data_IF_990366740978
#
_entry.id   IF_990366740978
#
_cell.length_a   1.000
_cell.length_b   1.000
_cell.length_c   1.000
_cell.angle_alpha   90.00
_cell.angle_beta   90.00
_cell.angle_gamma   90.00
#
_symmetry.space_group_name_H-M   'P 1'
#
loop_
_entity.id
_entity.type
_entity.pdbx_description
1 polymer ?
#
# COMPACT_ATOMS: atom_id res chain seq x y z
N UNK A 1 62.56 -33.28 37.70
CA UNK A 1 61.48 -34.22 37.22
C UNK A 1 60.36 -34.36 38.18
N UNK A 2 58.99 -34.50 37.73
CA UNK A 2 57.36 -34.04 38.15
C UNK A 2 57.43 -32.66 38.79
N UNK A 3 56.75 -31.69 37.66
CA UNK A 3 56.16 -30.70 37.71
C UNK A 3 55.36 -30.50 36.16
N UNK A 4 54.71 -31.36 35.61
CA UNK A 4 53.93 -31.18 34.04
C UNK A 4 53.25 -31.61 34.03
N UNK A 5 52.09 -32.95 34.77
CA UNK A 5 51.31 -33.33 34.13
C UNK A 5 50.08 -33.41 34.90
N UNK A 6 49.87 -32.10 35.87
CA UNK A 6 48.43 -32.02 37.15
C UNK A 6 47.92 -30.80 35.93
N UNK A 7 47.74 -30.25 35.01
CA UNK A 7 47.07 -29.10 34.35
C UNK A 7 46.51 -29.18 33.43
N UNK A 8 46.38 -30.06 32.25
CA UNK A 8 45.67 -30.96 31.46
C UNK A 8 44.56 -31.13 31.41
N UNK A 9 44.57 -32.07 32.99
CA UNK A 9 43.50 -32.75 33.34
C UNK A 9 42.57 -31.84 33.69
N UNK A 10 42.37 -30.56 33.89
CA UNK A 10 41.84 -29.92 34.53
C UNK A 10 40.60 -29.05 33.43
N UNK A 11 41.52 -28.94 32.14
CA UNK A 11 40.54 -28.47 31.10
C UNK A 11 39.34 -29.38 30.37
N UNK A 12 39.95 -30.70 30.55
CA UNK A 12 38.75 -31.67 29.88
C UNK A 12 37.80 -31.68 30.49
N UNK A 13 37.50 -31.72 31.64
CA UNK A 13 36.63 -31.31 32.65
C UNK A 13 35.70 -30.04 32.60
N UNK A 14 36.21 -29.35 31.85
CA UNK A 14 35.15 -27.79 32.02
C UNK A 14 34.37 -27.98 30.61
N UNK A 15 34.62 -28.78 29.74
CA UNK A 15 34.24 -28.74 28.74
C UNK A 15 32.98 -30.15 28.36
N UNK A 16 33.10 -30.55 29.04
CA UNK A 16 31.86 -31.75 29.12
C UNK A 16 30.49 -31.05 29.72
N UNK A 17 30.43 -30.01 30.56
CA UNK A 17 29.50 -29.51 31.51
C UNK A 17 28.50 -28.80 30.86
N UNK A 18 29.52 -28.06 29.71
CA UNK A 18 28.92 -27.03 28.74
C UNK A 18 27.92 -27.48 27.48
N UNK A 19 27.88 -28.98 27.47
CA UNK A 19 27.23 -29.58 26.03
C UNK A 19 25.92 -30.08 26.25
N UNK A 20 25.95 -30.49 27.83
CA UNK A 20 24.20 -31.25 28.34
C UNK A 20 23.58 -30.18 28.45
N UNK A 21 23.60 -28.83 29.24
CA UNK A 21 22.71 -27.88 28.77
C UNK A 21 22.21 -27.17 27.84
N UNK A 22 22.57 -27.56 26.83
CA UNK A 22 21.90 -27.26 25.24
C UNK A 22 20.77 -28.25 24.83
N UNK A 23 20.55 -29.57 25.17
CA UNK A 23 19.77 -30.07 24.43
C UNK A 23 18.46 -30.36 25.44
N UNK A 24 18.44 -30.23 26.53
CA UNK A 24 16.93 -30.50 27.48
C UNK A 24 16.15 -28.91 27.06
N UNK A 25 16.73 -27.67 27.16
CA UNK A 25 15.70 -26.63 26.69
C UNK A 25 14.96 -26.55 25.46
N UNK A 26 15.18 -27.72 24.33
CA UNK A 26 14.11 -27.58 23.06
C UNK A 26 13.37 -29.07 23.51
N UNK A 27 13.11 -29.10 24.51
CA UNK A 27 12.02 -30.06 24.65
C UNK A 27 10.55 -29.74 26.10
N UNK A 28 10.89 -28.54 26.32
CA UNK A 28 10.09 -28.09 27.19
C UNK A 28 9.09 -26.99 26.63
N UNK A 29 9.60 -26.20 25.48
CA UNK A 29 8.70 -25.08 24.85
C UNK A 29 7.77 -25.56 23.92
N UNK A 30 7.42 -26.79 24.00
CA UNK A 30 6.35 -27.33 22.78
C UNK A 30 5.00 -28.04 23.48
N UNK A 31 5.18 -27.65 24.89
CA UNK A 31 3.52 -28.37 25.39
C UNK A 31 2.83 -27.44 26.13
N UNK A 32 2.87 -26.21 25.93
CA UNK A 32 1.90 -25.19 26.54
C UNK A 32 1.51 -23.80 25.40
N UNK A 33 0.89 -24.51 24.48
CA UNK A 33 0.49 -23.90 22.78
C UNK A 33 -0.34 -25.03 22.34
N UNK A 34 -1.10 -26.12 23.41
CA UNK A 34 -2.05 -26.94 22.75
C UNK A 34 -3.15 -26.92 24.01
N UNK A 35 -3.86 -25.52 24.40
CA UNK A 35 -4.99 -25.93 25.11
C UNK A 35 -6.13 -24.86 25.47
N UNK A 36 -5.65 -23.78 24.40
CA UNK A 36 -6.74 -22.23 23.71
C UNK A 36 -7.03 -22.53 22.30
N UNK A 37 -7.04 -23.23 21.36
CA UNK A 37 -7.96 -23.21 20.13
C UNK A 37 -8.08 -24.54 19.66
N UNK A 38 -9.41 -24.46 20.40
CA UNK A 38 -10.17 -25.70 19.82
C UNK A 38 -11.64 -25.04 19.77
N UNK A 39 -11.67 -24.47 18.79
CA UNK A 39 -12.98 -23.59 18.21
C UNK A 39 -12.96 -23.05 16.54
N UNK A 40 -11.95 -23.29 16.36
CA UNK A 40 -12.10 -22.52 14.55
C UNK A 40 -11.82 -23.05 13.52
N UNK A 41 -12.17 -24.62 13.38
CA UNK A 41 -11.45 -25.32 12.73
C UNK A 41 -12.57 -26.85 11.68
N UNK A 42 -13.91 -26.52 12.06
CA UNK A 42 -15.09 -27.01 11.03
C UNK A 42 -16.18 -25.98 10.41
N UNK A 43 -15.73 -25.20 9.74
CA UNK A 43 -15.78 -24.44 8.36
C UNK A 43 -15.48 -24.90 7.14
N UNK A 44 -14.26 -25.47 6.94
CA UNK A 44 -13.74 -25.45 5.80
C UNK A 44 -13.81 -26.46 5.13
N UNK A 45 -14.42 -27.86 5.62
CA UNK A 45 -14.55 -28.83 4.97
C UNK A 45 -15.83 -29.39 4.79
N UNK A 46 -16.90 -28.32 4.87
CA UNK A 46 -17.78 -28.25 4.77
C UNK A 46 -18.22 -27.40 2.94
N UNK A 47 -17.40 -27.15 2.62
CA UNK A 47 -17.61 -26.33 0.95
C UNK A 47 -16.51 -27.02 0.30
N UNK A 48 -15.85 -27.70 0.32
CA UNK A 48 -14.75 -28.51 -0.74
C UNK A 48 -15.61 -30.04 -0.90
N UNK A 49 -16.64 -29.97 -0.80
CA UNK A 49 -17.57 -31.34 -1.48
C UNK A 49 -17.22 -31.83 -2.42
N UNK A 50 -16.59 -33.06 -2.39
CA UNK A 50 -15.63 -33.94 -3.56
C UNK A 50 -17.47 -34.20 -4.40
N UNK A 51 -17.78 -34.21 -5.59
CA UNK A 51 -17.75 -35.19 -6.94
C UNK A 51 -17.17 -35.19 -8.15
N UNK A 52 -16.50 -36.46 -7.94
CA UNK A 52 -15.88 -36.65 -9.84
C UNK A 52 -17.27 -37.29 -10.65
N UNK A 53 -17.26 -37.34 -11.82
CA UNK A 53 -18.06 -37.81 -12.85
C UNK A 53 -17.08 -37.46 -14.24
N UNK A 54 -17.14 -38.45 -14.58
CA UNK A 54 -16.21 -38.86 -15.97
C UNK A 54 -17.58 -38.17 -16.90
N UNK A 55 -17.06 -37.44 -17.74
CA UNK A 55 -17.65 -37.41 -19.13
C UNK A 55 -16.78 -36.64 -19.87
N UNK A 56 -15.80 -36.80 -20.91
CA UNK A 56 -15.77 -36.27 -22.41
C UNK A 56 -15.35 -34.45 -22.83
N UNK A 57 -14.28 -34.67 -23.41
CA UNK A 57 -13.81 -33.48 -24.46
C UNK A 57 -15.32 -32.86 -24.96
N UNK A 58 -15.01 -31.74 -24.82
CA UNK A 58 -14.99 -30.14 -25.49
C UNK A 58 -14.40 -29.05 -24.96
N UNK A 59 -13.38 -28.67 -25.49
CA UNK A 59 -12.87 -27.16 -26.07
C UNK A 59 -14.21 -26.44 -26.50
N UNK A 60 -14.43 -25.37 -25.50
CA UNK A 60 -15.04 -24.32 -25.47
C UNK A 60 -14.35 -23.44 -24.16
N UNK A 61 -12.90 -22.59 -25.05
CA UNK A 61 -12.66 -21.15 -24.65
C UNK A 61 -13.98 -19.90 -24.80
N UNK A 62 -14.73 -20.34 -23.92
CA UNK A 62 -15.73 -18.88 -23.97
C UNK A 62 -15.12 -17.82 -23.35
N UNK A 63 -14.20 -17.09 -23.79
CA UNK A 63 -14.02 -15.95 -23.20
C UNK A 63 -15.27 -14.66 -22.86
N UNK A 64 -15.84 -15.14 -21.69
CA UNK A 64 -16.75 -14.16 -21.03
C UNK A 64 -16.28 -12.88 -21.43
N UNK A 65 -15.85 -11.93 -22.66
CA UNK A 65 -15.75 -10.92 -22.31
C UNK A 65 -16.98 -10.00 -21.94
N UNK A 66 -17.46 -9.68 -20.69
CA UNK A 66 -18.06 -9.05 -20.82
C UNK A 66 -18.80 -8.17 -21.61
N UNK A 67 -19.59 -7.83 -22.20
CA UNK A 67 -19.77 -6.73 -23.24
C UNK A 67 -21.18 -5.95 -22.80
N UNK A 68 -21.22 -5.89 -21.45
CA UNK A 68 -22.21 -5.01 -21.02
C UNK A 68 -21.02 -3.28 -20.68
N UNK A 69 -20.62 -3.33 -22.03
CA UNK A 69 -20.15 -1.90 -21.64
C UNK A 69 -20.91 -0.55 -20.92
N UNK A 70 -20.87 -0.39 -20.28
CA UNK A 70 -21.18 0.74 -19.06
C UNK A 70 -19.96 1.54 -19.77
N UNK A 71 -19.88 2.89 -20.18
CA UNK A 71 -19.30 3.54 -20.23
C UNK A 71 -18.61 3.95 -19.20
N UNK A 72 -17.35 3.21 -18.68
CA UNK A 72 -16.97 3.42 -17.34
C UNK A 72 -16.11 4.87 -17.41
N UNK A 73 -15.91 5.33 -18.42
CA UNK A 73 -15.02 6.92 -18.77
C UNK A 73 -16.05 7.91 -18.36
N UNK A 74 -17.76 7.16 -19.13
CA UNK A 74 -18.82 8.59 -18.78
C UNK A 74 -19.14 8.57 -17.30
N UNK A 75 -18.91 7.51 -16.69
CA UNK A 75 -19.55 7.20 -15.31
C UNK A 75 -18.70 7.55 -14.45
N UNK A 76 -17.08 7.55 -14.64
CA UNK A 76 -16.30 8.37 -14.11
C UNK A 76 -16.16 9.66 -13.92
N UNK A 77 -16.81 10.73 -14.90
CA UNK A 77 -16.69 11.87 -15.49
C UNK A 77 -18.00 12.79 -14.68
N UNK A 78 -19.15 11.71 -14.91
CA UNK A 78 -20.15 11.92 -13.92
C UNK A 78 -20.21 11.52 -12.29
N UNK A 79 -19.11 10.70 -11.55
CA UNK A 79 -18.84 10.92 -10.36
C UNK A 79 -17.57 12.02 -9.88
N UNK A 80 -16.79 12.47 -10.71
CA UNK A 80 -16.43 13.53 -10.99
C UNK A 80 -16.97 15.10 -11.08
N UNK A 81 -17.88 15.06 -11.38
CA UNK A 81 -18.28 15.89 -11.77
C UNK A 81 -19.50 16.44 -10.25
N UNK A 82 -20.44 15.19 -10.05
CA UNK A 82 -21.56 15.09 -9.10
C UNK A 82 -20.46 15.49 -7.54
N UNK A 83 -19.39 14.94 -7.45
CA UNK A 83 -18.23 15.71 -6.10
C UNK A 83 -18.09 17.03 -6.10
N UNK A 84 -17.94 17.47 -7.26
CA UNK A 84 -17.61 18.78 -7.77
C UNK A 84 -18.60 19.78 -7.55
N UNK A 85 -19.91 19.44 -7.70
CA UNK A 85 -20.95 20.03 -7.85
C UNK A 85 -21.64 20.13 -6.05
N UNK A 86 -21.03 19.07 -5.39
CA UNK A 86 -21.11 19.01 -4.22
C UNK A 86 -20.52 19.74 -3.55
N UNK A 87 -18.99 19.84 -3.53
CA UNK A 87 -18.52 21.12 -2.94
C UNK A 87 -18.77 22.05 -2.70
N UNK A 88 -19.21 22.21 -4.46
CA UNK A 88 -19.50 23.86 -4.84
C UNK A 88 -20.87 24.50 -3.82
N UNK A 89 -21.60 23.62 -3.54
CA UNK A 89 -22.90 23.44 -2.78
C UNK A 89 -22.48 23.62 -1.37
N UNK A 90 -21.51 22.54 -0.85
CA UNK A 90 -21.23 22.59 0.64
C UNK A 90 -19.81 23.23 0.69
N UNK A 91 -19.58 24.71 0.90
CA UNK A 91 -18.29 24.72 1.21
C UNK A 91 -17.50 24.62 2.46
N UNK A 92 -18.40 24.08 3.65
CA UNK A 92 -18.00 24.32 4.83
C UNK A 92 -18.46 22.44 4.95
N UNK A 93 -18.58 21.92 4.24
CA UNK A 93 -18.64 20.33 4.10
C UNK A 93 -17.50 19.93 5.13
N UNK A 94 -17.19 18.96 5.90
CA UNK A 94 -16.58 18.42 7.13
C UNK A 94 -16.08 17.15 5.89
N UNK A 95 -14.67 16.99 6.29
CA UNK A 95 -13.99 15.81 5.33
C UNK A 95 -14.94 14.19 5.93
N UNK A 96 -15.21 13.96 6.66
CA UNK A 96 -15.97 13.23 6.83
C UNK A 96 -17.36 12.87 5.42
N UNK A 97 -17.98 14.03 5.22
CA UNK A 97 -19.15 14.09 4.56
C UNK A 97 -18.56 13.82 3.40
N UNK A 98 -17.71 14.66 2.77
CA UNK A 98 -16.72 14.49 1.56
C UNK A 98 -16.91 13.32 1.22
N UNK A 99 -15.57 12.95 2.09
CA UNK A 99 -14.69 10.81 1.88
C UNK A 99 -16.56 10.43 1.50
N UNK A 100 -17.83 10.67 2.36
CA UNK A 100 -18.90 9.77 1.79
C UNK A 100 -19.29 9.93 0.85
N UNK A 101 -19.52 10.87 0.32
CA UNK A 101 -19.90 11.67 -1.02
C UNK A 101 -18.77 10.93 -2.01
N UNK A 102 -18.04 11.26 -2.17
CA UNK A 102 -16.81 10.37 -3.67
C UNK A 102 -16.79 8.97 -3.05
N UNK A 103 -17.07 8.23 -2.21
CA UNK A 103 -17.64 6.72 -2.02
C UNK A 103 -19.11 7.14 -2.56
N UNK A 104 -20.19 7.54 -2.23
CA UNK A 104 -21.38 7.11 -2.68
C UNK A 104 -21.57 7.26 -4.39
N UNK A 105 -20.55 8.24 -4.87
CA UNK A 105 -20.41 8.81 -6.04
C UNK A 105 -19.88 7.08 -6.94
N UNK A 106 -18.54 7.30 -6.15
CA UNK A 106 -18.16 6.05 -7.03
C UNK A 106 -18.92 4.49 -6.94
N UNK A 107 -19.93 4.28 -5.77
CA UNK A 107 -20.55 2.88 -5.75
C UNK A 107 -21.95 3.41 -6.78
N UNK A 108 -22.48 4.76 -7.14
CA UNK A 108 -23.53 4.55 -8.04
C UNK A 108 -23.36 4.37 -9.16
N UNK A 109 -21.96 4.86 -9.29
CA UNK A 109 -21.46 4.52 -10.69
C UNK A 109 -20.57 3.55 -11.35
N UNK A 110 -20.95 2.68 -10.40
CA UNK A 110 -20.13 1.04 -10.16
C UNK A 110 -19.17 0.59 -10.47
N UNK A 111 -18.15 1.88 -10.19
CA UNK A 111 -16.66 1.49 -10.40
C UNK A 111 -15.87 1.32 -9.14
N UNK A 112 -14.06 1.57 -9.77
CA UNK A 112 -13.89 -0.20 -8.57
C UNK A 112 -13.35 0.85 -7.44
N UNK A 113 -13.45 -0.33 -6.61
CA UNK A 113 -13.63 0.90 -5.17
C UNK A 113 -11.87 1.86 -4.77
N UNK A 114 -11.04 1.52 -5.73
CA UNK A 114 -9.62 2.16 -5.78
C UNK A 114 -10.07 3.78 -6.12
N UNK A 115 -11.06 3.67 -7.60
CA UNK A 115 -11.20 4.84 -8.13
C UNK A 115 -11.74 6.17 -7.92
N UNK A 116 -12.49 6.22 -6.03
CA UNK A 116 -12.62 6.98 -4.97
C UNK A 116 -11.62 7.95 -5.47
N UNK A 117 -10.24 7.55 -4.97
CA UNK A 117 -9.23 8.15 -4.91
C UNK A 117 -8.83 9.13 -6.12
N UNK A 118 -9.15 8.85 -7.43
CA UNK A 118 -9.05 9.27 -8.94
C UNK A 118 -10.37 10.50 -8.82
N UNK A 119 -11.28 9.94 -8.45
CA UNK A 119 -12.55 11.07 -8.48
C UNK A 119 -12.25 12.26 -7.46
N UNK A 120 -11.66 12.04 -6.48
CA UNK A 120 -11.42 12.96 -5.45
C UNK A 120 -10.74 13.64 -6.30
N UNK A 121 -9.23 13.33 -6.60
CA UNK A 121 -8.18 14.27 -6.76
C UNK A 121 -8.94 15.00 -7.55
N UNK A 122 -9.65 14.02 -8.87
CA UNK A 122 -9.87 15.32 -9.81
C UNK A 122 -11.18 16.25 -10.11
N UNK A 123 -11.69 15.56 -8.87
CA UNK A 123 -12.39 17.16 -8.48
C UNK A 123 -12.06 18.36 -7.54
N UNK A 124 -10.71 18.06 -6.82
CA UNK A 124 -10.22 18.98 -5.45
C UNK A 124 -9.05 19.38 -6.51
N UNK A 125 -8.44 18.52 -6.66
CA UNK A 125 -6.82 19.12 -7.88
C UNK A 125 -6.82 20.02 -9.14
N UNK A 126 -6.17 20.87 -8.96
CA UNK A 126 -5.72 21.82 -10.28
C UNK A 126 -4.06 21.62 -10.42
N UNK A 127 -3.87 22.03 -11.21
CA UNK A 127 -2.20 22.39 -11.65
C UNK A 127 -1.94 23.94 -10.34
N UNK A 128 -2.75 24.55 -10.15
CA UNK A 128 -3.00 25.60 -8.84
C UNK A 128 -3.14 25.21 -7.58
N UNK A 129 -3.50 24.32 -7.51
CA UNK A 129 -3.65 23.73 -5.69
C UNK A 129 -2.74 23.98 -4.96
N UNK A 130 -1.54 23.34 -5.62
CA UNK A 130 -0.35 24.33 -4.12
C UNK A 130 -0.75 25.37 -4.06
N UNK A 131 -0.77 26.43 -5.42
CA UNK A 131 -1.30 27.76 -4.39
C UNK A 131 -2.05 27.94 -3.63
N UNK A 132 -2.76 27.27 -3.83
CA UNK A 132 -4.47 27.20 -3.14
C UNK A 132 -4.55 27.02 -2.11
N UNK A 133 -3.35 26.04 -1.22
CA UNK A 133 -3.30 25.54 -0.32
C UNK A 133 -4.46 24.33 0.07
N UNK A 134 -4.72 23.88 -1.41
CA UNK A 134 -6.06 22.73 -1.40
C UNK A 134 -5.18 21.43 -0.82
N UNK A 135 -4.11 21.09 -0.98
CA UNK A 135 -3.57 19.55 -0.57
C UNK A 135 -3.75 19.76 1.28
N UNK A 136 -3.44 20.68 1.77
CA UNK A 136 -3.54 21.01 3.06
C UNK A 136 -4.89 20.79 3.69
N UNK A 137 -6.21 21.67 2.75
CA UNK A 137 -7.19 21.77 3.13
C UNK A 137 -8.35 20.14 3.05
N UNK A 138 -7.54 19.49 1.98
CA UNK A 138 -8.25 18.38 1.28
C UNK A 138 -7.87 17.06 2.62
N UNK A 139 -6.06 17.01 2.80
CA UNK A 139 -5.01 15.92 3.31
C UNK A 139 -5.92 15.27 4.43
N UNK A 140 -6.89 15.63 5.29
CA UNK A 140 -7.63 14.94 6.06
C UNK A 140 -8.92 13.84 5.56
N UNK A 141 -9.63 14.65 4.24
CA UNK A 141 -10.56 13.63 3.19
C UNK A 141 -9.86 12.46 2.79
N UNK A 142 -8.57 12.83 2.16
CA UNK A 142 -7.77 11.91 1.11
C UNK A 142 -7.23 10.67 2.75
N UNK A 143 -6.90 11.28 3.91
CA UNK A 143 -6.05 10.11 4.81
C UNK A 143 -7.69 9.65 4.87
N UNK A 144 -8.69 9.76 5.36
CA UNK A 144 -9.68 8.77 5.55
C UNK A 144 -10.10 8.05 4.29
N UNK A 145 -9.96 8.03 2.95
CA UNK A 145 -10.21 7.15 2.10
C UNK A 145 -9.18 6.26 1.63
N UNK A 146 -8.11 7.08 2.00
CA UNK A 146 -6.75 6.17 1.93
C UNK A 146 -6.60 4.99 2.61
N UNK A 147 -7.16 5.54 4.38
CA UNK A 147 -6.93 5.20 5.28
C UNK A 147 -5.64 4.19 5.51
N UNK A 148 -4.26 4.98 5.43
CA UNK A 148 -2.84 4.66 5.46
C UNK A 148 -3.14 3.58 4.73
N UNK A 149 -3.21 2.34 3.88
CA UNK A 149 -2.94 1.62 3.09
C UNK A 149 -2.54 1.63 1.57
N UNK A 150 -0.92 1.46 1.55
CA UNK A 150 -0.56 1.65 0.67
C UNK A 150 -0.98 1.40 -1.06
N UNK A 151 -1.68 0.38 -0.59
CA UNK A 151 -2.60 0.33 -2.29
C UNK A 151 -2.97 1.57 -2.18
N UNK A 152 -4.11 2.20 -1.66
CA UNK A 152 -4.74 3.78 -2.07
C UNK A 152 -4.03 4.14 -2.16
N UNK A 153 -2.51 4.80 -1.37
CA UNK A 153 -1.44 5.43 -1.81
C UNK A 153 -1.16 5.55 -3.09
N UNK A 154 -0.59 4.27 -3.52
CA UNK A 154 -0.11 4.38 -4.70
C UNK A 154 -1.14 4.38 -6.28
N UNK A 155 -2.45 4.29 -5.78
CA UNK A 155 -3.79 4.71 -6.19
C UNK A 155 -3.97 6.53 -6.27
N UNK A 156 -3.14 6.95 -5.44
CA UNK A 156 -3.22 8.40 -4.86
C UNK A 156 -2.10 9.08 -5.88
N UNK A 157 -0.62 8.06 -5.84
CA UNK A 157 -0.01 8.47 -6.55
C UNK A 157 0.13 9.13 -8.10
N UNK A 158 -0.58 7.18 -8.91
CA UNK A 158 -0.55 7.03 -9.89
C UNK A 158 -2.12 8.17 -10.70
N UNK A 159 -2.50 9.12 -9.79
CA UNK A 159 -3.86 10.17 -9.16
C UNK A 159 -2.91 11.73 -9.96
N UNK A 160 -1.92 11.51 -8.99
CA UNK A 160 -1.15 12.79 -9.31
C UNK A 160 -0.21 12.92 -10.38
N UNK A 161 0.32 11.21 -11.00
CA UNK A 161 1.18 11.12 -11.96
C UNK A 161 0.36 11.85 -13.17
N UNK A 162 -1.25 11.79 -13.28
CA UNK A 162 -2.05 11.74 -14.67
C UNK A 162 -2.42 13.63 -14.26
N UNK A 163 -2.32 13.64 -13.63
CA UNK A 163 -2.69 15.28 -12.95
C UNK A 163 -1.39 16.53 -13.12
N UNK A 164 -0.41 15.49 -13.57
CA UNK A 164 1.01 16.35 -13.39
C UNK A 164 1.31 16.08 -14.54
N UNK A 165 1.09 15.28 -15.68
CA UNK A 165 2.04 14.92 -16.81
C UNK A 165 2.36 16.29 -17.62
N UNK A 166 1.77 17.51 -17.96
CA UNK A 166 1.96 18.53 -18.23
C UNK A 166 2.56 19.23 -17.38
N UNK A 167 3.21 19.52 -16.58
CA UNK A 167 4.23 20.53 -15.72
C UNK A 167 4.27 19.05 -14.31
N UNK A 168 5.45 18.68 -14.62
CA UNK A 168 6.24 17.39 -13.56
C UNK A 168 6.57 18.02 -12.29
N UNK A 169 7.05 18.79 -12.61
CA UNK A 169 7.98 19.72 -11.33
C UNK A 169 6.65 20.07 -9.97
N UNK A 170 5.52 19.92 -10.59
CA UNK A 170 4.28 20.42 -9.48
C UNK A 170 3.80 18.77 -8.64
N UNK A 171 4.47 17.70 -9.54
CA UNK A 171 4.38 16.04 -9.01
C UNK A 171 4.68 16.31 -7.74
N UNK A 172 6.98 16.69 -7.77
CA UNK A 172 7.33 16.49 -6.99
C UNK A 172 6.68 17.36 -5.10
N UNK A 173 6.22 18.71 -5.43
CA UNK A 173 5.77 19.18 -4.39
C UNK A 173 4.47 18.51 -4.33
N UNK A 174 3.24 17.94 -5.11
CA UNK A 174 2.50 17.48 -4.09
C UNK A 174 2.70 16.13 -3.26
N UNK A 175 3.68 15.20 -3.84
CA UNK A 175 4.04 14.07 -2.86
C UNK A 175 4.49 14.72 -1.78
N UNK A 176 5.45 15.74 -1.72
CA UNK A 176 6.21 16.60 -0.26
C UNK A 176 4.74 16.79 0.42
N UNK A 177 4.38 17.35 -0.23
CA UNK A 177 3.05 18.30 0.85
C UNK A 177 1.74 16.80 1.41
N UNK A 178 2.06 16.06 0.64
CA UNK A 178 1.14 15.19 1.06
C UNK A 178 1.84 14.09 2.34
N UNK A 179 3.31 14.44 1.99
CA UNK A 179 4.14 13.47 3.09
C UNK A 179 4.26 14.07 3.88
N UNK A 180 4.24 15.31 4.15
CA UNK A 180 4.53 16.37 5.15
C UNK A 180 3.23 16.68 6.43
N UNK A 181 1.95 16.28 5.02
CA UNK A 181 0.41 16.30 5.86
C UNK A 181 0.31 14.59 6.50
N UNK A 182 1.19 13.83 6.36
CA UNK A 182 0.58 11.90 7.21
C UNK A 182 -0.14 11.70 6.12
N UNK A 183 0.00 11.86 4.72
CA UNK A 183 -1.17 11.45 3.95
C UNK A 183 -0.12 10.38 3.31
N UNK A 184 0.62 10.02 2.73
CA UNK A 184 1.46 9.51 1.75
C UNK A 184 2.82 8.46 2.96
N UNK A 185 2.70 7.63 2.88
CA UNK A 185 3.92 7.18 3.58
C UNK A 185 5.57 6.76 2.86
N UNK A 186 6.40 7.08 3.57
CA UNK A 186 7.75 7.12 2.76
C UNK A 186 7.69 5.67 1.67
N UNK A 187 7.48 4.79 2.66
CA UNK A 187 7.03 3.16 1.78
C UNK A 187 6.95 3.46 0.18
N UNK A 188 5.64 4.26 0.62
CA UNK A 188 4.85 4.09 -1.04
C UNK A 188 5.65 4.54 -1.56
N UNK A 189 5.72 5.96 -1.55
CA UNK A 189 6.74 6.76 -2.51
C UNK A 189 7.84 6.20 -2.98
N UNK A 190 9.06 5.76 -2.23
CA UNK A 190 10.07 4.75 -2.31
C UNK A 190 9.68 4.04 -3.42
N UNK A 191 8.40 2.55 -2.91
CA UNK A 191 8.08 1.70 -3.52
C UNK A 191 7.78 2.23 -5.20
N UNK A 192 6.72 3.48 -5.14
CA UNK A 192 6.45 4.02 -6.61
C UNK A 192 8.01 4.38 -7.35
N UNK A 193 8.86 5.33 -6.72
CA UNK A 193 9.98 5.00 -7.12
C UNK A 193 11.01 4.19 -8.42
N UNK A 194 11.01 3.01 -6.95
CA UNK A 194 11.85 2.06 -7.83
C UNK A 194 11.08 1.06 -9.25
N UNK A 195 9.44 1.13 -8.99
CA UNK A 195 8.62 0.29 -10.18
C UNK A 195 8.74 0.24 -11.25
N UNK A 196 8.59 -0.48 -12.04
CA UNK A 196 8.03 0.19 -13.89
C UNK A 196 6.80 0.20 -13.47
N UNK A 197 6.22 0.57 -14.61
CA UNK A 197 5.06 0.94 -14.93
C UNK A 197 3.64 -1.10 -14.55
N UNK A 198 2.96 -0.43 -13.68
CA UNK A 198 2.34 -1.55 -13.20
C UNK A 198 1.22 -1.49 -13.36
N UNK A 199 -0.31 -2.41 -12.20
CA UNK A 199 -1.29 -2.42 -12.11
C UNK A 199 -1.92 -0.89 -11.67
N UNK A 200 -1.02 -0.14 -10.82
CA UNK A 200 -1.30 1.21 -10.69
C UNK A 200 -1.64 2.45 -11.26
N UNK A 201 -0.31 2.14 -12.67
CA UNK A 201 0.02 3.15 -13.17
C UNK A 201 -1.24 3.20 -14.75
N UNK A 202 -2.01 4.66 -14.39
CA UNK A 202 -2.94 4.91 -15.53
C UNK A 202 -2.42 4.99 -16.87
N UNK A 203 -3.50 4.62 -17.53
CA UNK A 203 -3.27 4.35 -19.07
C UNK A 203 -3.09 5.70 -20.03
N UNK A 204 -3.07 6.96 -19.74
CA UNK A 204 -2.95 8.02 -20.05
C UNK A 204 -1.34 8.28 -19.83
N UNK A 205 -0.62 8.09 -18.22
CA UNK A 205 0.83 8.15 -18.15
C UNK A 205 1.58 7.45 -19.38
N UNK A 206 2.21 7.63 -20.33
CA UNK A 206 3.13 6.99 -20.33
C UNK A 206 4.53 6.43 -20.02
N UNK A 207 5.13 5.62 -20.09
CA UNK A 207 6.48 5.41 -19.24
C UNK A 207 7.88 6.84 -19.63
N UNK A 208 7.36 7.39 -21.00
CA UNK A 208 8.40 9.02 -20.97
C UNK A 208 7.70 9.77 -20.34
N UNK A 209 6.79 9.90 -20.14
CA UNK A 209 6.08 10.95 -19.15
C UNK A 209 6.09 10.56 -17.89
N UNK A 210 6.84 9.24 -17.22
CA UNK A 210 6.67 8.53 -15.93
C UNK A 210 8.13 9.05 -15.76
N UNK A 211 9.03 8.39 -16.67
CA UNK A 211 10.46 8.79 -16.73
C UNK A 211 11.00 10.63 -16.13
N UNK A 212 10.11 11.29 -16.50
CA UNK A 212 10.35 12.74 -16.15
C UNK A 212 9.63 13.40 -14.91
N UNK A 213 8.35 12.72 -14.54
CA UNK A 213 8.13 12.60 -13.24
C UNK A 213 9.06 12.03 -12.45
N UNK A 214 9.58 11.24 -12.00
CA UNK A 214 10.76 10.45 -11.77
C UNK A 214 11.56 10.78 -11.85
N UNK A 215 12.20 12.28 -12.52
CA UNK A 215 13.92 12.51 -12.63
C UNK A 215 13.06 13.69 -12.35
N UNK A 216 12.33 14.52 -11.91
CA UNK A 216 11.53 15.91 -11.12
C UNK A 216 11.69 15.16 -9.30
N UNK A 217 10.94 14.22 -9.26
CA UNK A 217 10.63 13.67 -8.11
C UNK A 217 12.05 12.95 -6.93
N UNK A 218 13.36 12.78 -8.03
CA UNK A 218 14.54 12.09 -7.39
C UNK A 218 15.27 12.95 -6.37
N UNK A 219 15.19 14.33 -5.95
CA UNK A 219 15.18 14.59 -4.73
C UNK A 219 15.00 14.51 -4.01
N UNK A 220 13.40 14.44 -3.75
CA UNK A 220 12.55 13.80 -2.71
C UNK A 220 13.18 12.41 -2.27
N UNK A 221 12.97 11.94 -3.39
CA UNK A 221 13.33 9.98 -3.05
C UNK A 221 14.58 9.93 -2.80
N UNK A 222 15.92 10.56 -2.86
CA UNK A 222 16.97 10.95 -2.19
C UNK A 222 17.10 10.93 -0.75
N UNK A 223 16.22 11.83 -0.32
CA UNK A 223 16.04 12.80 0.67
C UNK A 223 15.62 11.82 1.86
N UNK A 224 14.28 11.03 1.25
CA UNK A 224 13.41 9.99 2.42
C UNK A 224 14.58 8.75 2.67
N UNK A 225 15.32 8.40 1.58
CA UNK A 225 16.48 7.53 1.79
C UNK A 225 17.33 7.62 3.02
N UNK A 226 18.17 9.24 2.70
CA UNK A 226 18.96 9.68 3.51
C UNK A 226 18.77 9.42 5.23
N UNK A 227 17.19 9.89 5.31
CA UNK A 227 16.19 10.27 6.64
C UNK A 227 16.40 8.77 7.16
N UNK A 228 16.11 8.03 6.49
CA UNK A 228 15.73 6.44 7.39
C UNK A 228 17.12 6.18 7.58
N UNK A 229 18.08 6.07 6.81
CA UNK A 229 19.66 5.48 7.29
C UNK A 229 20.23 6.20 8.70
N UNK A 230 19.52 7.60 8.92
CA UNK A 230 20.64 8.24 9.78
C UNK A 230 19.70 8.25 11.52
N UNK A 231 18.32 7.50 11.29
CA UNK A 231 17.37 7.06 12.71
C UNK A 231 17.81 5.99 12.93
N UNK A 232 18.83 4.96 12.23
CA UNK A 232 19.07 3.52 12.97
C UNK A 232 20.88 3.32 13.48
N UNK A 233 21.21 4.94 13.72
CA UNK A 233 22.66 4.53 14.20
C UNK A 233 22.71 5.10 15.71
N UNK A 234 21.50 5.65 16.35
CA UNK A 234 21.23 6.49 17.83
C UNK A 234 21.33 4.74 18.71
N UNK A 235 21.54 3.77 18.35
CA UNK A 235 20.89 2.43 19.57
C UNK A 235 22.56 1.96 20.07
N UNK A 236 23.33 2.28 20.38
CA UNK A 236 24.81 1.67 21.33
C UNK A 236 25.70 2.88 21.60
N UNK A 237 25.20 3.47 23.18
CA UNK A 237 26.38 3.35 23.95
C UNK A 237 25.85 3.27 25.28
#
# INVERSE_FOLDING_TARGET
>A
KKKDSDEEDKKAKKDKKKKDKKKDKKKEKKVKDQEENAEESNLEDAIFGKEKSDFDDQDDQASVESETGVDDEGAFKLAVSGTKEWIERNPDGSPDELAEVVTNQQMASALKAHDKIQILVQAVFTLQSIKNNDVEKYSETIAKITNHKSIMERHLIAALEALCMEKPKTFVVFLKQLYDADVLNEKSILEWSEEGRNDFTLEVVDEGKRALLRGEAEPLVVWLQEDSESESEDEDD
#
